data_IF_114969260685
#
_entry.id   IF_114969260685
#
_cell.length_a   1.000
_cell.length_b   1.000
_cell.length_c   1.000
_cell.angle_alpha   90.00
_cell.angle_beta   90.00
_cell.angle_gamma   90.00
#
_symmetry.space_group_name_H-M   'P 1'
#
loop_
_entity.id
_entity.type
_entity.pdbx_description
1 polymer ?
#
# COMPACT_ATOMS: atom_id res chain seq x y z
N UNK A 1 14.05 2.85 -3.47
CA UNK A 1 13.04 2.39 -2.89
C UNK A 1 13.31 1.31 -2.40
N UNK A 2 12.99 0.88 -0.89
CA UNK A 2 13.02 -0.13 0.26
C UNK A 2 11.65 -0.66 0.43
N UNK A 3 10.93 -1.60 0.30
CA UNK A 3 9.73 -2.44 0.84
C UNK A 3 10.18 -3.18 2.29
N UNK A 4 9.33 -2.77 3.03
CA UNK A 4 9.32 -3.30 4.37
C UNK A 4 8.40 -3.82 5.00
N UNK A 5 9.13 -5.19 5.21
CA UNK A 5 7.48 -6.22 6.00
C UNK A 5 7.84 -5.43 7.27
N UNK A 6 6.39 -5.47 7.75
CA UNK A 6 6.32 -5.17 9.17
C UNK A 6 5.69 -4.47 10.00
N UNK A 7 4.74 -3.87 9.30
CA UNK A 7 3.59 -2.76 10.30
C UNK A 7 2.56 -3.98 10.95
N UNK A 8 2.28 -4.49 11.94
CA UNK A 8 0.90 -5.13 12.15
C UNK A 8 0.13 -3.77 12.65
N UNK A 9 -1.00 -3.60 11.73
CA UNK A 9 -2.01 -2.62 11.54
C UNK A 9 -3.45 -3.56 12.94
N UNK A 10 -3.48 -3.23 14.17
CA UNK A 10 -4.32 -3.97 15.12
C UNK A 10 -5.52 -2.39 15.02
N UNK A 11 -6.11 -2.80 13.95
CA UNK A 11 -7.99 -1.61 14.14
C UNK A 11 -8.31 -2.69 15.21
N UNK A 12 -8.79 -1.37 15.96
CA UNK A 12 -9.44 -1.62 17.21
C UNK A 12 -11.29 -1.02 16.98
N UNK A 13 -11.88 -1.70 16.73
CA UNK A 13 -13.21 -1.07 16.71
C UNK A 13 -13.51 -0.76 17.79
N UNK A 14 -14.01 0.26 18.54
CA UNK A 14 -15.03 0.45 19.36
C UNK A 14 -16.41 0.51 18.95
N UNK A 15 -17.42 -0.05 18.97
CA UNK A 15 -18.53 -0.14 18.78
C UNK A 15 -19.80 0.55 19.49
N UNK A 16 -20.39 1.69 19.20
CA UNK A 16 -21.03 2.97 19.63
C UNK A 16 -22.71 2.11 18.90
N UNK A 17 -23.28 1.61 19.63
CA UNK A 17 -24.67 1.09 19.50
C UNK A 17 -25.80 2.53 19.31
N UNK A 18 -25.99 2.93 18.16
CA UNK A 18 -27.06 3.52 18.07
C UNK A 18 -27.84 3.08 16.61
N UNK A 19 -29.33 2.14 16.84
CA UNK A 19 -30.11 1.36 15.87
C UNK A 19 -31.15 2.89 15.27
N UNK A 20 -30.04 3.07 13.94
CA UNK A 20 -31.38 3.17 12.94
C UNK A 20 -31.58 2.15 11.83
N UNK A 21 -32.22 1.68 11.80
CA UNK A 21 -33.07 0.38 10.57
C UNK A 21 -33.06 1.71 9.68
N UNK A 22 -32.02 1.88 8.39
CA UNK A 22 -31.99 1.96 7.03
C UNK A 22 -32.04 1.19 6.44
N UNK A 23 -32.44 0.72 5.39
CA UNK A 23 -32.41 -0.54 4.12
C UNK A 23 -31.37 -0.09 3.60
N UNK A 24 -30.06 -0.78 3.56
CA UNK A 24 -28.98 -0.61 3.04
C UNK A 24 -29.25 -1.52 2.25
N UNK A 25 -29.22 -1.20 1.58
CA UNK A 25 -29.08 -1.90 -0.01
C UNK A 25 -27.80 -2.82 0.23
N UNK A 26 -27.81 -3.84 -0.05
CA UNK A 26 -26.44 -4.77 -0.18
C UNK A 26 -25.60 -4.18 -1.45
N UNK A 27 -24.79 -3.60 -0.98
CA UNK A 27 -23.53 -3.11 -1.97
C UNK A 27 -23.29 -4.42 -2.12
N UNK A 28 -22.88 -5.30 -3.17
CA UNK A 28 -22.15 -6.18 -3.50
C UNK A 28 -20.38 -5.49 -3.36
N UNK A 29 -20.18 -6.46 -2.32
CA UNK A 29 -18.78 -6.09 -1.55
C UNK A 29 -18.03 -6.95 -2.22
N UNK A 30 -17.96 -7.28 -3.47
CA UNK A 30 -17.09 -8.23 -4.16
C UNK A 30 -15.97 -7.34 -4.76
N UNK A 31 -16.11 -6.47 -5.24
CA UNK A 31 -14.45 -5.38 -5.42
C UNK A 31 -14.38 -4.46 -4.11
N UNK A 32 -12.67 -5.30 -3.77
CA UNK A 32 -11.23 -4.86 -2.75
C UNK A 32 -11.78 -3.50 -2.61
N UNK A 33 -11.67 -2.21 -1.77
CA UNK A 33 -11.34 -1.22 -1.85
C UNK A 33 -9.93 -1.07 -1.45
N UNK A 34 -9.19 0.61 -1.73
CA UNK A 34 -7.96 0.48 -1.59
C UNK A 34 -7.80 2.13 -0.86
N UNK A 35 -6.93 1.93 -0.04
CA UNK A 35 -6.24 3.45 0.77
C UNK A 35 -5.10 3.50 0.34
N UNK A 36 -4.57 4.78 0.78
CA UNK A 36 -2.92 5.11 0.16
C UNK A 36 -3.19 6.33 1.17
N UNK A 37 -2.01 6.38 2.33
CA UNK A 37 -1.66 7.24 3.25
C UNK A 37 -0.27 6.97 3.97
N UNK A 38 0.28 8.26 4.09
CA UNK A 38 1.69 7.84 5.11
C UNK A 38 1.56 7.85 6.73
N UNK A 39 2.55 6.87 7.18
CA UNK A 39 2.33 6.13 8.50
C UNK A 39 3.74 6.68 9.04
N UNK A 40 3.24 7.30 10.03
CA UNK A 40 4.47 7.11 11.00
C UNK A 40 5.18 5.95 11.90
N UNK A 41 6.53 5.36 11.61
CA UNK A 41 6.71 4.43 11.99
C UNK A 41 7.54 3.89 13.17
N UNK A 42 7.43 5.07 14.02
CA UNK A 42 7.84 5.25 15.10
C UNK A 42 7.28 4.69 16.67
N UNK A 43 5.83 4.54 15.92
CA UNK A 43 4.52 3.95 16.85
C UNK A 43 4.29 2.59 16.60
N UNK A 44 3.62 1.87 17.42
CA UNK A 44 3.40 0.63 17.40
C UNK A 44 1.82 0.44 17.73
N UNK A 45 0.33 0.52 17.32
CA UNK A 45 0.32 0.59 16.18
C UNK A 45 0.80 1.92 15.61
N UNK A 46 1.30 1.85 13.66
CA UNK A 46 1.71 3.00 13.32
C UNK A 46 0.66 4.22 13.58
N UNK A 47 0.73 5.09 13.63
CA UNK A 47 -0.60 5.82 13.08
C UNK A 47 -0.82 6.66 11.65
N UNK A 48 -1.68 6.58 10.85
CA UNK A 48 -2.12 7.21 9.73
C UNK A 48 -1.87 8.75 10.23
N UNK A 49 -1.09 9.29 9.50
CA UNK A 49 -0.99 10.96 9.27
C UNK A 49 -1.92 11.39 8.36
N UNK A 50 -2.89 10.75 7.52
CA UNK A 50 -4.04 11.07 7.04
C UNK A 50 -3.31 12.07 5.64
N UNK A 51 -2.08 11.90 4.99
CA UNK A 51 -1.29 12.46 4.18
C UNK A 51 -0.74 11.42 2.75
N UNK A 52 -0.99 12.18 1.81
CA UNK A 52 -0.55 11.38 0.57
C UNK A 52 0.70 12.31 -0.36
N UNK A 53 1.60 13.32 0.97
CA UNK A 53 2.64 13.74 0.36
C UNK A 53 4.10 13.07 1.66
N UNK A 54 5.01 12.39 0.91
CA UNK A 54 6.04 12.11 1.80
C UNK A 54 7.38 12.93 1.66
N UNK A 55 8.24 12.73 2.80
CA UNK A 55 9.67 13.17 2.50
C UNK A 55 10.94 12.00 2.61
N UNK A 56 11.35 12.46 1.71
CA UNK A 56 12.17 10.86 1.04
C UNK A 56 13.44 11.15 2.40
N UNK A 57 13.77 12.07 3.04
CA UNK A 57 14.56 12.46 3.73
C UNK A 57 13.94 11.76 5.41
N UNK A 58 12.92 11.92 5.31
CA UNK A 58 12.41 11.39 7.18
C UNK A 58 12.23 9.94 7.13
N UNK A 59 13.10 9.26 7.59
CA UNK A 59 13.43 8.11 7.74
C UNK A 59 11.87 7.57 8.79
N UNK A 60 11.51 8.18 9.35
CA UNK A 60 10.42 8.06 9.96
C UNK A 60 8.90 7.63 9.29
N UNK A 61 9.11 8.35 8.01
CA UNK A 61 7.41 7.89 7.45
C UNK A 61 7.45 6.67 6.62
N UNK A 62 6.47 6.28 6.24
CA UNK A 62 6.00 5.20 4.83
C UNK A 62 4.72 5.79 4.09
N UNK A 63 4.67 5.08 3.02
CA UNK A 63 3.71 5.71 2.15
C UNK A 63 3.51 3.96 2.49
N UNK A 64 1.86 3.67 3.12
CA UNK A 64 1.66 2.70 2.79
C UNK A 64 -0.24 2.48 1.94
N UNK A 65 -0.10 1.06 1.42
CA UNK A 65 -1.43 1.06 0.72
C UNK A 65 -2.39 -0.31 1.86
N UNK A 66 -3.81 0.42 2.06
CA UNK A 66 -4.20 -1.32 2.55
C UNK A 66 -5.64 -1.18 1.97
N UNK A 67 -5.96 -2.49 1.59
CA UNK A 67 -6.80 -2.70 0.58
C UNK A 67 -8.01 -3.79 1.94
N UNK A 68 -9.38 -3.28 1.89
CA UNK A 68 -10.07 -4.44 2.47
C UNK A 68 -11.36 -4.86 1.26
N UNK A 69 -11.35 -6.30 1.32
CA UNK A 69 -12.10 -7.28 0.85
C UNK A 69 -11.96 -8.58 1.07
N UNK A 70 -12.82 -9.64 0.34
CA UNK A 70 -12.64 -10.89 0.66
C UNK A 70 -10.97 -11.56 -0.52
N UNK A 71 -10.24 -11.61 0.49
CA UNK A 71 -8.72 -12.30 0.02
C UNK A 71 -8.78 -13.63 0.47
N UNK A 72 -8.16 -14.39 -0.16
CA UNK A 72 -7.53 -16.12 -0.10
C UNK A 72 -6.57 -15.75 1.41
N UNK A 73 -6.10 -17.21 1.50
CA UNK A 73 -4.89 -16.93 2.63
C UNK A 73 -3.88 -16.47 2.02
N UNK A 74 -3.62 -16.79 0.96
CA UNK A 74 -2.50 -16.11 -0.14
C UNK A 74 -2.35 -15.52 -1.01
N UNK A 75 -2.23 -14.43 -1.35
CA UNK A 75 -2.41 -13.81 -2.53
C UNK A 75 -1.29 -13.23 -3.63
N UNK A 76 -1.37 -13.58 -4.77
CA UNK A 76 -0.12 -12.73 -6.02
C UNK A 76 -0.92 -11.61 -5.75
N UNK A 77 0.39 -10.66 -5.22
CA UNK A 77 0.36 -8.78 -5.14
C UNK A 77 1.34 -8.80 -6.52
N UNK A 78 0.86 -8.03 -7.12
CA UNK A 78 1.54 -6.73 -8.04
C UNK A 78 1.12 -5.10 -7.40
N UNK A 79 2.34 -5.13 -7.22
CA UNK A 79 2.57 -3.06 -7.25
C UNK A 79 3.54 -3.06 -8.64
N UNK A 80 2.56 -1.50 -9.28
CA UNK A 80 3.10 -0.76 -9.95
C UNK A 80 3.37 0.39 -9.85
N UNK A 81 4.98 0.80 -9.68
CA UNK A 81 5.34 2.40 -9.19
C UNK A 81 5.13 2.74 -10.79
N UNK A 82 5.03 3.99 -11.18
CA UNK A 82 4.99 5.27 -11.96
C UNK A 82 5.61 6.25 -11.31
N UNK A 83 6.48 7.20 -11.97
CA UNK A 83 7.21 8.30 -11.38
C UNK A 83 7.83 8.84 -12.74
N UNK A 84 7.92 10.45 -12.21
CA UNK A 84 8.48 11.38 -13.29
C UNK A 84 10.11 10.91 -13.53
N UNK A 85 10.63 10.54 -12.63
CA UNK A 85 11.92 10.29 -12.49
C UNK A 85 12.40 8.78 -12.43
N UNK A 86 13.39 8.68 -12.92
CA UNK A 86 14.50 7.37 -12.98
C UNK A 86 14.15 6.66 -11.21
N UNK A 87 14.01 5.48 -10.85
CA UNK A 87 13.81 4.95 -9.77
C UNK A 87 14.12 3.22 -9.46
N UNK A 88 14.56 2.92 -8.60
CA UNK A 88 14.73 1.14 -8.66
C UNK A 88 13.84 1.25 -7.46
N UNK A 89 13.11 0.03 -7.56
CA UNK A 89 12.23 -1.20 -5.80
C UNK A 89 13.28 -1.62 -5.90
N UNK A 90 13.69 -2.14 -4.13
CA UNK A 90 14.73 -3.17 -3.72
C UNK A 90 13.49 -3.97 -3.15
N UNK A 91 13.51 -4.96 -3.15
CA UNK A 91 12.69 -6.16 -2.52
C UNK A 91 13.28 -7.12 -1.24
N UNK A 92 14.26 -6.87 -0.87
CA UNK A 92 15.68 -7.59 0.11
C UNK A 92 14.04 -8.23 1.10
N UNK A 93 13.34 -7.49 1.52
CA UNK A 93 12.55 -8.07 2.60
C UNK A 93 11.57 -9.07 1.72
N UNK A 94 10.70 -9.38 0.61
CA UNK A 94 10.07 -10.06 -0.36
C UNK A 94 10.36 -11.42 -0.72
N UNK A 95 10.27 -12.57 -0.29
CA UNK A 95 10.70 -13.94 -0.86
C UNK A 95 9.63 -14.00 -1.56
N UNK A 96 10.79 -14.80 -2.60
CA UNK A 96 10.34 -14.82 -4.51
C UNK A 96 9.90 -13.50 -5.29
N UNK A 97 9.79 -12.51 -4.81
CA UNK A 97 9.64 -11.30 -5.42
C UNK A 97 10.08 -11.46 -6.99
N UNK A 98 9.32 -10.61 -7.64
CA UNK A 98 9.74 -10.88 -9.12
C UNK A 98 9.55 -8.86 -9.67
N UNK A 99 10.98 -9.02 -9.86
CA UNK A 99 10.71 -7.20 -10.39
C UNK A 99 10.66 -7.31 -11.70
N UNK A 100 10.45 -6.26 -12.76
CA UNK A 100 9.99 -5.53 -14.07
C UNK A 100 10.49 -4.48 -13.84
N UNK A 101 11.23 -3.81 -14.82
CA UNK A 101 11.14 -2.39 -14.80
C UNK A 101 11.20 -2.01 -16.54
N UNK A 102 10.46 -1.05 -16.82
CA UNK A 102 10.67 -0.39 -18.01
C UNK A 102 11.85 -0.12 -18.83
N UNK A 103 11.76 -0.25 -19.81
CA UNK A 103 13.44 0.58 -20.51
C UNK A 103 13.68 1.68 -19.81
N UNK A 104 13.67 2.72 -19.47
CA UNK A 104 13.47 3.86 -18.94
C UNK A 104 13.46 3.97 -17.31
N UNK A 105 13.29 2.94 -17.17
CA UNK A 105 13.02 2.75 -15.59
C UNK A 105 11.98 3.63 -14.80
N UNK A 106 10.88 4.16 -15.30
CA UNK A 106 10.31 5.16 -14.64
C UNK A 106 8.80 4.47 -14.14
N UNK A 107 8.44 3.20 -14.83
CA UNK A 107 7.47 2.15 -14.34
C UNK A 107 8.57 1.21 -14.01
N UNK A 108 7.69 0.73 -12.82
CA UNK A 108 8.49 -0.44 -12.03
C UNK A 108 7.62 -1.00 -11.43
N UNK A 109 7.53 -2.35 -11.64
CA UNK A 109 6.74 -3.53 -10.96
C UNK A 109 7.53 -4.87 -10.15
N UNK A 110 7.01 -5.02 -8.84
CA UNK A 110 7.22 -6.29 -8.41
C UNK A 110 5.93 -7.26 -8.17
N UNK A 111 6.10 -8.15 -8.07
CA UNK A 111 5.23 -9.61 -7.95
C UNK A 111 5.72 -10.15 -7.03
N UNK A 112 4.67 -10.27 -6.14
CA UNK A 112 4.98 -11.08 -4.87
C UNK A 112 3.93 -11.74 -4.38
N UNK A 113 4.14 -13.03 -3.34
CA UNK A 113 2.79 -13.65 -2.47
C UNK A 113 3.31 -13.16 -1.31
N UNK A 114 1.68 -12.40 -1.11
CA UNK A 114 1.52 -12.07 0.40
C UNK A 114 0.67 -12.05 1.21
N UNK A 115 0.83 -12.92 2.25
CA UNK A 115 0.10 -13.87 2.89
C UNK A 115 -0.89 -12.84 3.49
N UNK A 116 -2.28 -13.40 3.55
CA UNK A 116 -3.27 -12.24 4.58
C UNK A 116 -2.95 -12.33 5.84
N UNK A 117 -2.55 -11.50 6.54
CA UNK A 117 -2.52 -11.46 8.20
C UNK A 117 -3.80 -10.47 8.85
N UNK A 118 -4.56 -10.26 8.25
CA UNK A 118 -5.94 -10.33 8.97
C UNK A 118 -7.15 -10.67 7.99
N UNK A 119 -8.25 -10.89 8.42
CA UNK A 119 -9.08 -10.90 7.62
C UNK A 119 -9.70 -10.06 6.84
N UNK A 120 -10.03 -9.94 5.83
CA UNK A 120 -10.75 -9.12 4.83
C UNK A 120 -9.48 -7.59 4.58
N UNK A 121 -8.40 -8.13 5.07
CA UNK A 121 -7.37 -6.52 4.83
C UNK A 121 -5.70 -6.97 4.07
N UNK A 122 -5.29 -6.46 3.68
CA UNK A 122 -3.86 -6.40 2.49
C UNK A 122 -2.92 -5.50 2.82
N UNK A 123 -2.27 -5.29 3.03
CA UNK A 123 -1.31 -3.82 3.09
C UNK A 123 0.34 -4.17 2.92
N UNK A 124 0.53 -3.47 2.23
CA UNK A 124 2.31 -3.13 2.71
C UNK A 124 2.70 -1.76 2.46
N UNK A 125 3.93 -1.02 2.81
CA UNK A 125 4.85 -0.19 3.07
C UNK A 125 5.83 0.50 2.05
N UNK A 126 5.93 1.03 1.12
CA UNK A 126 7.60 1.59 0.56
C UNK A 126 7.92 2.23 1.92
N UNK A 127 9.55 2.44 1.67
CA UNK A 127 10.25 3.60 2.75
C UNK A 127 11.28 4.54 1.21
N UNK A 128 11.09 5.51 1.68
CA UNK A 128 11.96 6.21 0.07
C UNK A 128 13.27 6.46 1.04
N UNK A 129 14.04 6.81 -0.08
CA UNK A 129 15.95 7.34 0.42
C UNK A 129 16.01 7.99 -0.41
N UNK A 130 17.00 8.76 0.09
CA UNK A 130 17.55 10.37 -0.27
C UNK A 130 17.79 10.40 -1.72
N UNK A 131 18.09 9.53 -2.23
CA UNK A 131 18.21 9.20 -4.28
C UNK A 131 16.88 9.41 -5.12
N UNK A 132 16.16 8.94 -4.10
CA UNK A 132 14.79 8.21 -5.16
C UNK A 132 14.00 9.98 -5.91
N UNK A 133 13.68 9.70 -6.80
CA UNK A 133 13.16 10.95 -7.32
C UNK A 133 12.01 11.76 -6.73
N UNK A 134 12.19 12.94 -6.64
CA UNK A 134 10.81 13.65 -5.96
C UNK A 134 10.05 13.86 -7.32
N UNK A 135 8.68 14.15 -6.62
CA UNK A 135 7.66 14.55 -7.50
C UNK A 135 6.25 13.76 -7.52
N UNK A 136 5.78 13.30 -8.61
CA UNK A 136 4.20 12.15 -8.43
C UNK A 136 4.24 11.20 -8.86
N UNK A 137 4.26 9.81 -7.84
CA UNK A 137 4.25 8.93 -7.96
C UNK A 137 2.80 8.37 -8.48
N UNK A 138 2.37 7.25 -9.37
CA UNK A 138 1.24 6.56 -9.39
C UNK A 138 1.52 4.92 -8.79
N UNK A 139 0.87 4.65 -8.18
CA UNK A 139 0.72 3.43 -7.75
C UNK A 139 -0.67 2.59 -7.98
N UNK A 140 -0.52 1.27 -8.74
CA UNK A 140 -1.40 0.46 -8.54
C UNK A 140 -0.90 -0.87 -8.05
N UNK A 141 -2.39 -1.51 -7.57
CA UNK A 141 -1.95 -2.57 -6.78
C UNK A 141 -2.92 -4.08 -7.79
N UNK A 142 -2.64 -4.71 -7.87
CA UNK A 142 -2.88 -5.94 -8.28
C UNK A 142 -3.14 -7.12 -7.17
N UNK A 143 -4.54 -7.61 -6.78
CA UNK A 143 -4.65 -8.61 -5.74
C UNK A 143 -5.23 -10.09 -6.43
N UNK A 144 -4.68 -11.15 -6.99
CA UNK A 144 -5.39 -11.74 -7.64
C UNK A 144 -5.81 -11.22 -8.53
N UNK A 145 -6.86 -11.21 -8.80
CA UNK A 145 -8.05 -11.15 -10.18
C UNK A 145 -8.14 -9.81 -10.28
N UNK A 146 -8.00 -9.16 -8.86
CA UNK A 146 -9.01 -7.48 -8.86
C UNK A 146 -7.67 -6.74 -9.05
N UNK A 147 -7.92 -5.62 -9.97
CA UNK A 147 -7.26 -4.19 -10.07
C UNK A 147 -7.48 -3.54 -9.66
N UNK A 148 -7.22 -2.73 -8.10
CA UNK A 148 -7.66 -1.47 -7.47
C UNK A 148 -7.57 -0.46 -7.84
N UNK A 149 -8.09 0.51 -7.34
CA UNK A 149 -8.34 1.90 -8.11
C UNK A 149 -6.27 2.45 -7.97
N UNK A 150 -6.59 3.10 -9.16
CA UNK A 150 -4.90 3.99 -9.02
C UNK A 150 -4.99 4.94 -7.72
N UNK A 151 -3.98 5.00 -7.11
CA UNK A 151 -3.21 5.61 -5.73
C UNK A 151 -2.44 6.96 -6.67
N UNK A 152 -2.33 7.78 -6.07
CA UNK A 152 -1.44 9.32 -6.42
C UNK A 152 -0.66 9.58 -5.31
N UNK A 153 0.33 9.82 -4.97
CA UNK A 153 0.79 10.53 -3.90
C UNK A 153 1.62 11.00 -4.12
N UNK A 154 2.90 11.85 -3.21
CA UNK A 154 4.05 12.58 -3.76
C UNK A 154 5.18 12.72 -3.04
N UNK A 155 6.44 12.89 -3.49
CA UNK A 155 7.60 12.62 -2.65
C UNK A 155 8.59 13.90 -2.93
N UNK A 156 8.55 15.00 -1.95
CA UNK A 156 9.14 15.76 -1.43
C UNK A 156 10.60 15.27 -0.80
N UNK A 157 11.59 16.65 -0.19
CA UNK A 157 12.80 16.12 -0.20
C UNK A 157 12.66 16.31 1.20
#
# INVERSE_FOLDING_TARGET
>A
MRMKKNLILALITTVLSAAFVTEVSAMSRDTPEIILSVFDKRQNPSPDLHKKEISRSNKNELVCWVATGIFDEQEIVTETLEAEGIHELSTDDLKNAKLVSSPDKKVNSVTYTNPRKTPNTMSNCWEFEPQDPIGKYVLTVKIGKHELEKQVFYVGK
#
